data_IF_267272628374
#
_entry.id   IF_267272628374
#
_cell.length_a   1.000
_cell.length_b   1.000
_cell.length_c   1.000
_cell.angle_alpha   90.00
_cell.angle_beta   90.00
_cell.angle_gamma   90.00
#
_symmetry.space_group_name_H-M   'P 1'
#
loop_
_entity.id
_entity.type
_entity.pdbx_description
1 polymer ?
#
# COMPACT_ATOMS: atom_id res chain seq x y z
N UNK A 1 -18.79 1.80 -15.84
CA UNK A 1 -18.74 2.43 -14.34
C UNK A 1 -17.80 3.42 -13.80
N UNK A 2 -18.65 4.84 -13.82
CA UNK A 2 -17.56 6.16 -13.06
C UNK A 2 -16.69 5.62 -11.79
N UNK A 3 -15.36 6.55 -12.04
CA UNK A 3 -14.45 6.54 -11.13
C UNK A 3 -14.95 6.38 -9.69
N UNK A 4 -15.86 7.08 -9.38
CA UNK A 4 -16.85 7.08 -8.06
C UNK A 4 -17.44 6.15 -7.22
N UNK A 5 -17.79 5.37 -8.49
CA UNK A 5 -18.69 3.82 -8.25
C UNK A 5 -17.58 2.69 -7.77
N UNK A 6 -16.67 2.98 -8.72
CA UNK A 6 -15.52 2.30 -8.33
C UNK A 6 -14.84 2.03 -7.57
N UNK A 7 -14.69 3.45 -6.70
CA UNK A 7 -13.85 3.72 -5.24
C UNK A 7 -14.84 2.95 -4.32
N UNK A 8 -16.41 3.79 -4.05
CA UNK A 8 -17.09 3.15 -3.53
C UNK A 8 -17.30 1.70 -3.40
N UNK A 9 -16.87 0.94 -4.35
CA UNK A 9 -17.50 -0.83 -3.84
C UNK A 9 -15.60 -1.18 -3.74
N UNK A 10 -15.00 -1.14 -4.02
CA UNK A 10 -13.49 -1.05 -3.28
C UNK A 10 -13.92 -1.22 -1.60
N UNK A 11 -14.39 0.15 -1.45
CA UNK A 11 -14.71 0.92 0.24
C UNK A 11 -15.56 -0.21 0.91
N UNK A 12 -16.79 -0.97 0.13
CA UNK A 12 -17.78 -1.61 0.15
C UNK A 12 -17.17 -2.78 0.59
N UNK A 13 -16.36 -3.48 -0.02
CA UNK A 13 -15.56 -4.52 -0.04
C UNK A 13 -14.50 -4.87 1.21
N UNK A 14 -13.99 -3.84 1.55
CA UNK A 14 -13.21 -3.44 2.57
C UNK A 14 -13.42 -2.77 3.73
N UNK A 15 -15.47 -2.69 4.06
CA UNK A 15 -15.94 -2.26 5.28
C UNK A 15 -15.63 -2.79 6.53
N UNK A 16 -14.57 -3.58 6.52
CA UNK A 16 -14.39 -4.95 7.74
C UNK A 16 -13.00 -4.09 8.42
N UNK A 17 -11.97 -3.38 7.39
CA UNK A 17 -10.80 -2.71 7.83
C UNK A 17 -11.15 -1.69 8.57
N UNK A 18 -9.88 -0.94 9.86
CA UNK A 18 -10.11 -0.17 10.58
C UNK A 18 -9.67 1.26 9.96
N UNK A 19 -9.60 1.07 8.63
CA UNK A 19 -9.97 2.56 8.01
C UNK A 19 -10.76 3.50 8.26
N UNK A 20 -11.01 4.75 8.17
CA UNK A 20 -11.60 5.66 8.36
C UNK A 20 -11.78 6.68 6.91
N UNK A 21 -12.91 5.77 6.05
CA UNK A 21 -13.26 6.30 4.52
C UNK A 21 -13.53 7.48 4.59
N UNK A 22 -13.83 8.47 5.76
CA UNK A 22 -13.89 10.03 5.73
C UNK A 22 -12.70 10.54 5.47
N UNK A 23 -11.29 10.19 5.76
CA UNK A 23 -10.57 10.78 5.34
C UNK A 23 -9.83 11.12 4.36
N UNK A 24 -9.15 11.97 3.98
CA UNK A 24 -8.47 12.14 2.50
C UNK A 24 -7.31 11.08 2.58
N UNK A 25 -6.68 10.39 3.06
CA UNK A 25 -5.57 9.18 2.79
C UNK A 25 -6.40 8.07 2.56
N UNK A 26 -7.76 7.77 2.78
CA UNK A 26 -8.33 6.75 2.80
C UNK A 26 -9.39 6.72 1.10
N UNK A 27 -9.09 7.96 0.46
CA UNK A 27 -9.76 8.23 -1.00
C UNK A 27 -8.93 7.75 -1.97
N UNK A 28 -9.31 7.30 -2.86
CA UNK A 28 -8.39 6.46 -4.25
C UNK A 28 -8.42 7.60 -4.85
N UNK A 29 -6.91 7.63 -5.30
CA UNK A 29 -6.21 8.62 -6.00
C UNK A 29 -6.84 8.74 -7.70
N UNK A 30 -6.21 9.85 -8.39
CA UNK A 30 -7.33 9.83 -9.80
C UNK A 30 -6.69 8.52 -10.85
N UNK A 31 -5.33 8.42 -10.59
CA UNK A 31 -4.35 7.96 -11.20
C UNK A 31 -4.21 6.53 -10.86
N UNK A 32 -4.58 5.80 -9.70
CA UNK A 32 -4.79 5.00 -8.84
C UNK A 32 -5.58 3.93 -9.35
N UNK A 33 -4.97 2.58 -9.40
CA UNK A 33 -5.73 1.17 -10.19
C UNK A 33 -6.61 1.03 -9.00
N UNK A 34 -7.81 0.38 -9.10
CA UNK A 34 -8.68 -0.09 -8.18
C UNK A 34 -7.97 -1.43 -7.53
N UNK A 35 -7.11 -2.22 -8.09
CA UNK A 35 -6.42 -3.10 -7.35
C UNK A 35 -4.81 -2.90 -6.49
N UNK A 36 -4.25 -1.52 -6.87
CA UNK A 36 -3.52 -0.98 -6.21
C UNK A 36 -4.31 0.11 -4.92
N UNK A 37 -5.25 0.51 -5.07
CA UNK A 37 -5.81 0.96 -3.82
C UNK A 37 -6.66 -0.04 -2.80
N UNK A 38 -7.26 -1.14 -3.10
CA UNK A 38 -7.12 -2.30 -2.50
C UNK A 38 -6.32 -2.71 -1.60
N UNK A 39 -5.04 -2.78 -2.17
CA UNK A 39 -3.59 -2.86 -1.13
C UNK A 39 -3.19 -2.08 -0.62
N UNK A 40 -3.45 -0.77 -1.18
CA UNK A 40 -3.05 -0.01 0.23
C UNK A 40 -3.94 0.32 1.35
N UNK A 41 -5.75 0.24 0.96
CA UNK A 41 -6.39 0.06 2.35
C UNK A 41 -5.73 -1.15 3.23
N UNK A 42 -5.34 -2.21 2.71
CA UNK A 42 -4.86 -3.11 3.32
C UNK A 42 -3.91 -2.42 4.36
N UNK A 43 -2.63 -1.92 3.93
CA UNK A 43 -1.48 -1.37 4.20
C UNK A 43 -1.86 -0.63 5.30
N UNK A 44 -2.96 0.16 4.94
CA UNK A 44 -3.66 1.43 5.95
C UNK A 44 -3.80 0.50 7.33
N UNK A 45 -4.78 -0.06 7.09
CA UNK A 45 -5.10 -1.05 8.13
C UNK A 45 -4.29 -1.67 9.01
N UNK A 46 -2.97 -2.38 8.39
CA UNK A 46 -2.00 -3.14 8.99
C UNK A 46 -1.19 -1.58 10.51
N UNK A 47 -0.91 -0.66 9.52
CA UNK A 47 -0.27 0.21 9.91
C UNK A 47 -1.25 1.34 10.81
N UNK A 48 -2.08 1.21 10.96
CA UNK A 48 -3.00 1.95 12.41
C UNK A 48 -3.27 0.55 13.05
N UNK A 49 -3.48 -0.72 12.76
CA UNK A 49 -3.60 -1.88 14.29
C UNK A 49 -2.27 -1.85 14.86
N UNK A 50 -1.04 -1.48 13.72
CA UNK A 50 0.26 -2.26 14.76
C UNK A 50 0.72 -0.51 15.47
N UNK A 51 0.27 0.53 15.07
CA UNK A 51 1.19 1.93 15.61
C UNK A 51 -0.14 2.36 16.44
N UNK A 52 -1.34 2.25 16.36
CA UNK A 52 -2.32 2.33 17.32
C UNK A 52 -2.49 4.08 17.24
N UNK A 53 -3.14 5.10 18.36
CA UNK A 53 -3.52 6.09 18.27
C UNK A 53 -2.27 6.92 18.19
N UNK A 54 -0.94 6.25 18.51
CA UNK A 54 0.29 7.46 18.12
C UNK A 54 0.12 8.13 16.57
N UNK A 55 -0.59 7.39 15.52
CA UNK A 55 -0.19 7.75 14.18
C UNK A 55 -1.22 8.81 13.43
N UNK A 56 -0.71 10.25 12.88
CA UNK A 56 -1.16 10.93 13.05
C UNK A 56 -1.71 10.76 11.16
N UNK A 57 -3.01 11.21 10.87
CA UNK A 57 -3.90 11.65 9.52
C UNK A 57 -2.44 11.89 8.45
N UNK A 58 -2.10 12.99 8.76
CA UNK A 58 -0.83 12.64 7.71
C UNK A 58 0.51 11.86 7.60
N UNK A 59 0.85 11.26 8.67
CA UNK A 59 1.63 10.19 8.98
C UNK A 59 1.06 8.87 7.72
N UNK A 60 -0.42 8.82 8.35
CA UNK A 60 -0.89 7.45 7.31
C UNK A 60 -0.74 8.07 5.58
N UNK A 61 -1.11 9.35 5.20
CA UNK A 61 -0.71 9.68 3.56
C UNK A 61 0.78 9.41 3.27
N UNK A 62 1.19 9.48 4.01
CA UNK A 62 3.00 9.53 3.80
C UNK A 62 3.33 8.53 3.27
N UNK A 63 2.99 7.58 4.45
CA UNK A 63 3.45 5.91 4.56
C UNK A 63 2.84 5.39 3.33
N UNK A 64 1.43 5.63 3.22
CA UNK A 64 0.71 4.72 2.41
C UNK A 64 1.24 5.25 0.81
N UNK A 65 1.34 7.07 0.57
CA UNK A 65 2.55 7.01 -0.53
C UNK A 65 3.53 6.53 -0.81
N UNK A 66 5.01 6.34 0.47
CA UNK A 66 5.38 5.60 0.19
C UNK A 66 5.74 4.07 -0.29
N UNK A 67 4.66 3.35 0.77
CA UNK A 67 4.63 1.95 0.13
C UNK A 67 3.73 1.88 -1.45
N UNK A 68 3.13 2.86 -1.49
CA UNK A 68 2.40 2.79 -3.09
C UNK A 68 3.57 2.37 -4.24
N UNK A 69 4.74 3.57 -3.75
CA UNK A 69 5.44 3.94 -5.04
C UNK A 69 6.89 2.74 -4.77
N UNK A 70 7.02 2.17 -3.42
CA UNK A 70 7.95 0.75 -3.45
C UNK A 70 7.08 -0.10 -4.40
N UNK A 71 6.08 -0.84 -3.54
CA UNK A 71 5.73 -2.00 -4.47
C UNK A 71 5.17 -1.74 -5.90
N UNK A 72 5.27 -0.67 -6.06
CA UNK A 72 4.25 -0.57 -7.91
C UNK A 72 5.32 0.07 -8.75
N UNK A 73 5.93 0.78 -8.30
CA UNK A 73 6.95 1.59 -9.32
C UNK A 73 8.69 1.36 -8.65
N UNK A 74 9.03 0.70 -7.83
CA UNK A 74 10.20 0.06 -7.61
C UNK A 74 10.69 1.05 -6.90
N UNK A 75 10.41 2.23 -6.56
CA UNK A 75 11.00 3.81 -5.34
C UNK A 75 11.97 2.68 -4.57
N UNK A 76 12.81 3.68 -4.21
CA UNK A 76 13.74 3.08 -2.65
C UNK A 76 13.66 4.34 -1.90
N UNK A 77 13.87 3.91 -0.82
CA UNK A 77 13.36 5.32 0.53
C UNK A 77 15.04 4.87 0.99
N UNK A 78 14.76 5.78 2.25
CA UNK A 78 15.71 5.57 3.44
C UNK A 78 15.24 4.33 4.18
N UNK A 79 16.64 3.62 4.36
CA UNK A 79 16.61 2.37 5.11
C UNK A 79 15.18 2.49 5.92
N UNK A 80 15.51 3.26 7.03
CA UNK A 80 14.03 3.56 7.62
C UNK A 80 12.99 3.31 7.63
N UNK A 81 12.63 3.88 6.33
CA UNK A 81 11.42 4.05 5.98
C UNK A 81 11.01 2.71 5.05
N UNK A 82 12.08 2.09 4.77
CA UNK A 82 11.72 0.70 4.06
C UNK A 82 11.54 -0.17 4.77
N UNK A 83 11.96 -0.03 6.51
CA UNK A 83 12.03 -1.20 7.33
C UNK A 83 9.96 -0.90 7.70
N UNK A 84 10.16 0.43 8.08
CA UNK A 84 8.63 0.34 8.30
C UNK A 84 7.51 -0.16 7.48
N UNK A 85 8.06 -0.06 6.18
CA UNK A 85 6.98 -0.69 4.94
C UNK A 85 7.00 -1.87 5.53
N UNK A 86 7.86 -2.99 5.37
CA UNK A 86 8.27 -3.93 5.16
C UNK A 86 7.60 -5.05 6.72
N UNK A 87 7.70 -4.15 7.79
CA UNK A 87 7.02 -4.62 9.01
C UNK A 87 5.27 -4.65 8.48
N UNK A 88 4.90 -4.09 7.71
CA UNK A 88 3.51 -3.56 7.52
C UNK A 88 3.01 -4.73 6.11
N UNK A 89 3.64 -4.90 5.53
CA UNK A 89 3.45 -6.03 3.75
C UNK A 89 5.23 -6.36 3.75
N UNK A 90 5.21 -7.67 4.38
CA UNK A 90 6.34 -8.29 3.90
C UNK A 90 6.66 -8.30 2.34
N UNK A 91 5.62 -8.53 1.74
CA UNK A 91 6.02 -7.94 -0.07
C UNK A 91 6.91 -7.28 -0.08
N UNK A 92 6.62 -6.12 0.37
CA UNK A 92 7.61 -4.92 0.24
C UNK A 92 9.01 -5.04 0.02
N UNK A 93 9.69 -6.08 1.54
CA UNK A 93 10.75 -6.82 1.39
C UNK A 93 11.32 -7.66 -0.10
N UNK A 94 10.21 -8.24 -0.41
CA UNK A 94 10.66 -9.10 -1.41
C UNK A 94 10.95 -7.94 -3.09
N UNK A 95 10.50 -6.92 -2.87
CA UNK A 95 10.85 -5.92 -3.69
C UNK A 95 12.33 -5.26 -3.37
N UNK A 96 12.87 -5.09 -2.01
CA UNK A 96 13.80 -4.31 -1.70
C UNK A 96 15.10 -5.13 -1.88
N UNK A 97 14.80 -6.31 -1.81
CA UNK A 97 15.88 -8.01 -2.26
C UNK A 97 16.00 -7.71 -3.67
N UNK A 98 15.44 -7.04 -4.59
CA UNK A 98 15.18 -7.98 -5.88
C UNK A 98 15.16 -8.66 -6.29
N UNK A 99 14.02 -9.82 -5.69
CA UNK A 99 13.83 -11.30 -5.40
C UNK A 99 12.11 -11.07 -6.39
N UNK A 100 12.13 -10.74 -7.27
CA UNK A 100 11.24 -10.90 -8.57
C UNK A 100 10.62 -12.41 -7.94
N UNK A 101 9.87 -12.78 -7.74
CA UNK A 101 8.82 -13.79 -7.36
C UNK A 101 8.39 -13.97 -9.09
N UNK A 102 9.08 -15.08 -9.68
CA UNK A 102 8.13 -15.42 -11.11
C UNK A 102 8.62 -15.15 -12.37
N UNK A 103 10.16 -15.38 -12.47
CA UNK A 103 10.63 -15.57 -13.85
C UNK A 103 12.12 -15.90 -13.77
N UNK A 104 11.83 -16.93 -13.45
CA UNK A 104 13.62 -17.87 -13.41
C UNK A 104 13.89 -17.87 -15.46
N UNK A 105 14.75 -17.15 -16.08
CA UNK A 105 15.09 -16.74 -17.12
C UNK A 105 16.13 -17.69 -16.83
N UNK A 106 15.93 -19.07 -17.27
CA UNK A 106 17.08 -20.39 -17.71
C UNK A 106 17.67 -19.66 -18.87
N UNK A 107 18.49 -19.23 -18.85
CA UNK A 107 19.68 -19.19 -19.80
C UNK A 107 20.90 -20.71 -19.61
N UNK A 108 20.48 -21.61 -20.69
CA UNK A 108 21.65 -22.41 -21.40
C UNK A 108 22.81 -21.94 -21.82
N UNK A 109 23.96 -22.09 -21.07
CA UNK A 109 24.85 -21.71 -22.28
C UNK A 109 25.85 -23.23 -22.00
#
# INVERSE_FOLDING_TARGET
MSDREGELEVQRQNQHLKVDYSKPYAKRRPDEPRSHYAQRLKFINELIRGMGDSLSDERIDVLSNCYTNVKFLNNKYHPEIMEILAKYDPDVESVVLGVMKGVVWKFTV
#
